data_IF_165409954945
#
_entry.id   IF_165409954945
#
_cell.length_a   1.000
_cell.length_b   1.000
_cell.length_c   1.000
_cell.angle_alpha   90.00
_cell.angle_beta   90.00
_cell.angle_gamma   90.00
#
_symmetry.space_group_name_H-M   'P 1'
#
loop_
_entity.id
_entity.type
_entity.pdbx_description
1 polymer ?
#
# COMPACT_ATOMS: atom_id res chain seq x y z
N UNK A 1 3.60 12.79 19.19
CA UNK A 1 2.74 13.42 18.23
C UNK A 1 4.40 13.60 16.82
N UNK A 2 4.17 12.28 16.25
CA UNK A 2 5.68 12.14 15.40
C UNK A 2 5.23 13.21 13.82
N UNK A 3 5.82 14.05 13.97
CA UNK A 3 5.83 14.89 12.26
C UNK A 3 6.92 13.73 11.58
N UNK A 4 6.52 14.06 10.26
CA UNK A 4 7.33 12.86 9.50
C UNK A 4 8.59 13.73 9.36
N UNK A 5 9.82 12.49 8.79
CA UNK A 5 11.24 12.76 9.19
C UNK A 5 11.76 11.83 8.07
N UNK A 6 12.37 12.72 7.10
CA UNK A 6 13.50 11.50 6.74
C UNK A 6 14.43 10.40 7.64
N UNK A 7 13.76 10.34 8.37
CA UNK A 7 14.42 8.93 9.04
C UNK A 7 14.27 7.85 9.19
N UNK A 8 15.38 7.09 8.66
CA UNK A 8 15.01 5.40 8.69
C UNK A 8 14.71 5.10 10.27
N UNK A 9 13.30 4.35 9.24
CA UNK A 9 12.32 4.47 9.74
C UNK A 9 12.75 2.98 11.13
N UNK A 10 12.34 3.42 12.26
CA UNK A 10 12.71 2.74 12.87
C UNK A 10 11.36 1.93 13.91
N UNK A 11 11.35 0.02 13.36
CA UNK A 11 10.11 -0.42 13.95
C UNK A 11 9.73 0.26 15.77
N UNK A 12 8.91 0.23 16.09
CA UNK A 12 8.30 1.14 17.20
C UNK A 12 8.25 -0.14 18.55
N UNK A 13 8.04 -1.25 17.54
CA UNK A 13 8.18 -2.05 19.04
C UNK A 13 10.11 -2.99 19.24
N UNK A 14 10.47 -3.05 18.08
CA UNK A 14 11.99 -3.73 17.67
C UNK A 14 13.09 -2.61 18.42
N UNK A 15 12.95 -1.24 18.13
CA UNK A 15 13.83 -0.12 17.63
C UNK A 15 14.69 -0.92 16.96
N UNK A 16 14.86 -1.52 15.89
CA UNK A 16 15.68 -1.57 14.93
C UNK A 16 15.32 -1.03 13.41
N UNK A 17 16.15 -0.16 12.65
CA UNK A 17 15.70 0.32 11.21
C UNK A 17 15.00 -1.43 10.73
N UNK A 18 13.85 -1.08 10.23
CA UNK A 18 13.04 -1.19 8.87
C UNK A 18 13.72 -2.27 7.97
N UNK A 19 13.94 -3.57 7.97
CA UNK A 19 14.87 -3.39 6.65
C UNK A 19 14.13 -3.51 5.42
N UNK A 20 14.87 -1.89 4.50
CA UNK A 20 13.50 -2.30 3.67
C UNK A 20 14.52 -2.87 2.44
N UNK A 21 13.70 -3.93 1.74
CA UNK A 21 14.36 -4.19 0.35
C UNK A 21 15.27 -3.38 -0.34
N UNK A 22 16.42 -3.51 -1.09
CA UNK A 22 17.22 -2.68 -1.98
C UNK A 22 17.12 -3.54 -3.37
N UNK A 23 17.06 -1.95 -4.18
CA UNK A 23 16.50 -2.72 -5.78
C UNK A 23 17.50 -3.65 -6.09
N UNK A 24 17.46 -4.65 -5.80
CA UNK A 24 18.79 -5.96 -6.42
C UNK A 24 18.20 -6.34 -7.81
N UNK A 25 18.83 -6.95 -9.00
CA UNK A 25 18.61 -6.96 -9.98
C UNK A 25 17.98 -8.69 -10.01
N UNK A 26 18.31 -9.80 -8.92
CA UNK A 26 17.87 -10.74 -8.89
C UNK A 26 16.78 -10.48 -8.23
N UNK A 27 16.43 -9.81 -7.58
CA UNK A 27 15.03 -9.57 -6.66
C UNK A 27 13.79 -8.70 -7.59
N UNK A 28 14.10 -8.20 -8.45
CA UNK A 28 13.80 -7.42 -9.21
C UNK A 28 13.19 -7.95 -10.07
N UNK A 29 13.77 -8.99 -10.90
CA UNK A 29 13.65 -10.31 -11.96
C UNK A 29 12.64 -11.14 -11.37
N UNK A 30 12.86 -11.40 -9.99
CA UNK A 30 12.04 -12.04 -9.15
C UNK A 30 10.37 -11.87 -8.97
N UNK A 31 10.67 -10.73 -8.84
CA UNK A 31 9.25 -10.13 -8.29
C UNK A 31 8.67 -9.67 -10.23
N UNK A 32 9.79 -9.50 -11.22
CA UNK A 32 8.86 -9.31 -12.58
C UNK A 32 8.11 -10.62 -12.91
N UNK A 33 9.08 -11.94 -12.72
CA UNK A 33 8.81 -12.87 -13.30
C UNK A 33 7.33 -14.05 -12.16
N UNK A 34 7.51 -13.15 -11.19
CA UNK A 34 6.00 -13.53 -10.20
C UNK A 34 5.20 -13.88 -11.34
N UNK A 35 3.85 -15.29 -11.31
CA UNK A 35 2.56 -15.17 -12.06
C UNK A 35 1.92 -14.45 -11.42
N UNK A 36 1.81 -14.01 -10.38
CA UNK A 36 0.70 -13.06 -9.87
C UNK A 36 1.71 -12.01 -8.22
N UNK A 37 0.73 -11.27 -8.21
CA UNK A 37 1.43 -10.33 -7.34
C UNK A 37 0.52 -9.61 -6.27
N UNK A 38 0.40 -9.36 -5.09
CA UNK A 38 -0.38 -8.49 -4.29
C UNK A 38 0.80 -7.36 -3.64
N UNK A 39 -0.08 -6.12 -4.35
CA UNK A 39 0.76 -4.64 -4.55
C UNK A 39 -0.09 -4.13 -3.06
N UNK A 40 0.56 -2.83 -1.98
CA UNK A 40 -0.20 -1.90 -1.58
C UNK A 40 0.94 -0.88 -1.32
N UNK A 41 0.61 0.49 -1.38
CA UNK A 41 1.15 1.96 -1.72
C UNK A 41 1.12 2.80 -0.58
N UNK A 42 1.82 3.29 0.24
CA UNK A 42 1.99 4.20 1.08
C UNK A 42 2.15 5.25 0.75
N UNK A 43 1.77 6.13 1.16
CA UNK A 43 1.56 7.87 0.30
C UNK A 43 1.98 9.02 1.16
N UNK A 44 2.00 10.10 0.93
CA UNK A 44 2.38 11.42 1.40
C UNK A 44 1.25 12.15 1.74
N UNK A 45 0.02 11.60 0.88
CA UNK A 45 -1.49 11.81 0.89
C UNK A 45 -2.49 11.40 0.27
N UNK A 46 -3.56 11.17 0.49
CA UNK A 46 -4.60 10.48 0.06
C UNK A 46 -4.79 10.40 -0.96
N UNK A 47 -4.58 11.24 -1.81
CA UNK A 47 -4.61 11.02 -3.28
C UNK A 47 -4.22 12.99 -4.15
N UNK A 48 -3.86 12.10 -5.64
CA UNK A 48 -3.55 13.70 -6.17
C UNK A 48 -4.01 14.58 -6.61
N UNK A 49 -5.39 14.90 -6.07
CA UNK A 49 -6.80 15.90 -6.26
C UNK A 49 -6.36 16.34 -4.55
N UNK A 50 -5.58 15.62 -3.30
CA UNK A 50 -5.58 16.33 -2.15
C UNK A 50 -4.91 17.68 -2.14
N UNK A 51 -5.61 18.24 -1.38
CA UNK A 51 -4.14 19.63 -1.05
C UNK A 51 -2.78 19.20 -0.30
N UNK A 52 -2.24 19.89 -0.95
CA UNK A 52 -0.58 19.70 -0.63
C UNK A 52 -0.76 19.88 1.22
N UNK A 53 0.10 18.99 1.64
CA UNK A 53 0.25 19.40 3.43
C UNK A 53 0.92 20.87 3.69
N UNK A 54 0.12 22.13 4.09
CA UNK A 54 0.96 22.82 4.53
C UNK A 54 1.55 22.74 5.96
N UNK A 55 3.07 23.02 6.00
CA UNK A 55 3.38 22.61 7.39
C UNK A 55 4.24 24.04 7.84
N UNK A 56 4.18 24.33 9.11
CA UNK A 56 4.87 25.55 9.74
C UNK A 56 6.72 25.32 9.07
N UNK A 57 6.47 27.04 9.07
CA UNK A 57 8.03 27.51 8.49
C UNK A 57 9.33 26.53 9.57
N UNK A 58 8.93 26.29 11.16
CA UNK A 58 9.89 25.81 11.69
C UNK A 58 9.70 24.18 11.26
N UNK A 59 8.87 23.49 10.84
CA UNK A 59 9.01 22.45 9.95
C UNK A 59 9.51 22.09 8.33
N UNK A 60 9.59 22.97 8.15
CA UNK A 60 10.69 23.00 6.66
C UNK A 60 11.89 23.06 7.32
N UNK A 61 12.21 23.96 7.65
CA UNK A 61 13.63 24.20 8.25
C UNK A 61 14.13 22.90 9.02
N UNK A 62 13.04 21.86 9.06
CA UNK A 62 13.88 20.34 9.80
C UNK A 62 13.45 19.42 9.12
N UNK A 63 13.41 19.87 7.76
CA UNK A 63 13.52 18.93 6.33
C UNK A 63 12.19 18.23 6.30
N UNK A 64 10.83 18.77 6.48
CA UNK A 64 9.55 18.49 6.03
C UNK A 64 9.49 18.81 4.87
N UNK A 65 9.20 17.49 3.99
CA UNK A 65 8.73 17.65 2.62
C UNK A 65 7.41 17.52 2.58
N UNK A 66 6.47 18.66 1.59
CA UNK A 66 4.96 18.32 1.43
C UNK A 66 4.30 18.49 0.62
N UNK A 67 5.31 18.01 -0.49
CA UNK A 67 5.29 17.31 -2.00
C UNK A 67 4.49 15.77 -1.97
N UNK A 68 3.13 15.66 -2.35
CA UNK A 68 2.27 14.40 -2.89
C UNK A 68 2.67 13.26 -3.56
N UNK A 69 3.58 12.32 -2.91
CA UNK A 69 4.27 10.98 -3.93
C UNK A 69 3.86 9.76 -2.96
N UNK A 70 4.64 8.90 -3.86
CA UNK A 70 4.49 7.27 -3.83
C UNK A 70 5.54 7.14 -2.56
N UNK A 71 5.23 6.99 -1.44
CA UNK A 71 6.34 6.67 -0.12
C UNK A 71 7.23 5.38 0.01
N UNK A 72 6.41 4.16 -0.10
CA UNK A 72 6.08 2.86 -0.32
C UNK A 72 5.97 2.10 -0.86
N UNK A 73 6.26 1.02 -1.44
CA UNK A 73 5.75 0.06 -2.55
C UNK A 73 6.37 -0.85 -1.78
N UNK A 74 4.90 -1.98 -1.59
CA UNK A 74 4.96 -3.26 -0.96
C UNK A 74 4.22 -4.14 -1.91
N UNK A 75 5.07 -5.27 -1.79
CA UNK A 75 4.73 -6.41 -3.05
C UNK A 75 5.16 -7.51 -2.10
N UNK A 76 4.01 -8.26 -2.05
CA UNK A 76 3.90 -9.98 -2.06
C UNK A 76 3.63 -10.85 -3.52
N UNK A 77 4.75 -12.05 -3.29
CA UNK A 77 4.50 -13.19 -4.33
C UNK A 77 5.05 -14.18 -3.86
N UNK A 78 4.68 -15.35 -4.59
CA UNK A 78 4.94 -16.78 -4.71
C UNK A 78 6.57 -16.70 -3.82
N UNK A 79 7.33 -17.37 -2.97
CA UNK A 79 7.63 -18.06 -2.89
C UNK A 79 8.24 -19.09 -3.64
N UNK A 80 9.66 -18.49 -3.87
CA UNK A 80 10.81 -19.68 -4.95
C UNK A 80 10.50 -21.02 -4.53
N UNK A 81 10.41 -22.29 -5.49
CA UNK A 81 10.47 -23.44 -4.84
C UNK A 81 11.80 -23.74 -3.93
N UNK A 82 12.08 -24.35 -3.05
CA UNK A 82 13.04 -24.60 -2.27
C UNK A 82 13.51 -22.96 -1.01
N UNK A 83 12.79 -22.30 -1.01
CA UNK A 83 12.85 -21.35 0.10
C UNK A 83 11.79 -21.52 1.47
N UNK A 84 12.40 -22.04 2.51
CA UNK A 84 11.68 -22.13 3.42
C UNK A 84 10.68 -20.91 3.87
N UNK A 85 9.66 -21.06 3.08
CA UNK A 85 9.10 -19.93 3.84
C UNK A 85 7.15 -20.38 4.50
N UNK A 86 7.28 -20.26 5.99
CA UNK A 86 6.14 -20.50 6.65
C UNK A 86 4.95 -20.42 5.56
N UNK A 87 4.45 -19.25 5.03
CA UNK A 87 3.07 -19.19 4.51
C UNK A 87 3.25 -19.51 2.87
N UNK A 88 4.40 -19.73 2.24
CA UNK A 88 4.46 -20.06 0.62
C UNK A 88 4.45 -18.99 -0.27
N UNK A 89 5.05 -17.53 0.61
CA UNK A 89 4.98 -16.07 0.54
C UNK A 89 5.93 -15.84 0.29
N UNK A 90 6.64 -14.58 -0.28
CA UNK A 90 7.91 -13.51 -0.03
C UNK A 90 6.97 -12.31 -0.06
N UNK A 91 7.10 -11.20 1.30
CA UNK A 91 6.84 -10.09 0.90
C UNK A 91 8.11 -9.01 1.00
N UNK A 92 8.11 -8.29 0.24
CA UNK A 92 9.41 -7.14 0.20
C UNK A 92 8.72 -5.56 0.16
N UNK A 93 9.27 -4.61 0.92
CA UNK A 93 8.73 -3.10 0.97
C UNK A 93 9.84 -2.08 0.92
N UNK A 94 9.63 -1.19 -0.01
CA UNK A 94 10.73 -0.12 -1.06
C UNK A 94 9.98 1.01 -0.54
N UNK A 95 11.25 1.57 0.45
CA UNK A 95 11.26 2.91 0.65
C UNK A 95 11.86 3.60 -0.70
N UNK A 96 10.81 4.22 -1.49
CA UNK A 96 10.93 5.23 -3.11
C UNK A 96 11.33 6.23 -2.76
N UNK A 97 11.96 6.80 -1.46
CA UNK A 97 12.58 7.84 -1.63
C UNK A 97 14.23 7.65 -1.73
N UNK A 98 14.66 6.09 -0.83
CA UNK A 98 16.27 5.99 -0.42
C UNK A 98 16.64 5.51 -2.07
N UNK A 99 15.36 5.01 -2.95
CA UNK A 99 15.66 4.76 -4.44
C UNK A 99 15.99 5.79 -5.48
N UNK A 100 16.75 5.54 -6.20
CA UNK A 100 16.94 6.85 -7.60
C UNK A 100 16.60 5.77 -8.62
N UNK A 101 15.90 7.28 -9.66
CA UNK A 101 15.26 7.57 -10.37
C UNK A 101 15.02 6.15 -11.52
N UNK A 102 16.10 5.64 -11.77
CA UNK A 102 16.36 3.82 -12.43
C UNK A 102 16.07 3.10 -11.70
N UNK A 103 16.00 2.91 -10.37
CA UNK A 103 15.95 1.92 -9.08
C UNK A 103 14.16 2.50 -8.94
N UNK A 104 13.93 3.23 -9.01
CA UNK A 104 12.43 3.43 -8.63
C UNK A 104 10.97 2.90 -10.21
N UNK A 105 11.74 3.52 -11.41
CA UNK A 105 10.75 2.83 -12.38
C UNK A 105 11.47 1.33 -12.21
N UNK A 106 12.53 0.29 -12.43
CA UNK A 106 12.65 -0.77 -11.78
C UNK A 106 12.24 -1.11 -11.00
N UNK A 107 11.42 -0.85 -9.76
CA UNK A 107 10.93 -1.49 -8.33
C UNK A 107 9.43 -1.76 -9.15
N UNK A 108 8.84 -0.34 -9.71
CA UNK A 108 7.75 -0.35 -9.72
C UNK A 108 7.05 -0.66 -11.56
N UNK A 109 7.85 -1.04 -11.89
CA UNK A 109 7.67 -1.60 -13.32
C UNK A 109 7.80 -3.16 -13.05
N UNK A 110 8.61 -3.61 -11.82
CA UNK A 110 8.56 -5.27 -12.14
C UNK A 110 7.14 -5.54 -11.00
N UNK A 111 6.79 -4.77 -10.12
CA UNK A 111 5.68 -4.75 -9.54
C UNK A 111 4.12 -4.73 -10.23
N UNK A 112 4.21 -3.84 -11.41
CA UNK A 112 3.58 -3.82 -12.29
C UNK A 112 3.40 -4.54 -13.79
N UNK A 113 3.22 -5.90 -13.35
CA UNK A 113 3.57 -6.73 -14.75
C UNK A 113 2.56 -8.19 -14.16
N UNK A 114 2.08 -8.89 -15.22
CA UNK A 114 1.41 -10.55 -14.89
C UNK A 114 0.16 -10.10 -14.26
N UNK A 115 -0.33 -10.86 -13.56
CA UNK A 115 -1.57 -10.66 -12.53
C UNK A 115 -1.26 -9.93 -11.56
N UNK A 116 -1.97 -8.76 -10.92
CA UNK A 116 -1.95 -7.65 -10.12
C UNK A 116 -3.03 -7.69 -9.62
N UNK A 117 -2.62 -7.59 -7.98
CA UNK A 117 -4.32 -7.88 -7.09
C UNK A 117 -3.62 -6.81 -6.17
N UNK A 118 -4.89 -5.48 -6.05
CA UNK A 118 -4.34 -4.59 -4.66
C UNK A 118 -6.11 -4.43 -3.89
N UNK A 119 -5.79 -3.63 -2.82
CA UNK A 119 -7.40 -3.66 -2.20
C UNK A 119 -7.72 -2.16 -2.94
N UNK A 120 -8.69 -1.52 -3.54
CA UNK A 120 -8.81 -0.25 -4.42
C UNK A 120 -7.60 -0.07 -4.95
N UNK A 121 -7.76 -0.90 -6.09
CA UNK A 121 -6.53 -1.14 -6.71
C UNK A 121 -6.66 0.04 -7.95
N UNK A 122 -7.25 0.77 -7.93
CA UNK A 122 -7.27 2.30 -8.70
C UNK A 122 -6.41 2.94 -8.36
N UNK A 123 -6.03 3.45 -6.79
CA UNK A 123 -5.13 3.93 -6.19
C UNK A 123 -4.01 3.43 -6.04
N UNK A 124 -3.68 2.41 -6.03
CA UNK A 124 -2.09 1.55 -5.73
C UNK A 124 -1.76 1.62 -7.43
N UNK A 125 -2.43 1.34 -8.26
CA UNK A 125 -2.27 1.17 -10.10
C UNK A 125 -2.05 2.80 -10.13
N UNK A 126 -2.73 4.03 -9.92
CA UNK A 126 -2.38 5.19 -10.27
C UNK A 126 -0.86 5.73 -9.67
N UNK A 127 -1.13 5.54 -8.76
CA UNK A 127 0.74 5.78 -7.60
C UNK A 127 2.41 4.65 -8.45
N UNK A 128 1.42 3.47 -8.72
CA UNK A 128 2.63 2.85 -9.27
C UNK A 128 3.01 3.10 -10.70
N UNK A 129 1.94 3.71 -12.00
CA UNK A 129 1.98 3.71 -13.16
C UNK A 129 2.87 5.27 -13.13
N UNK A 130 3.14 6.28 -12.10
CA UNK A 130 3.60 7.25 -12.34
C UNK A 130 5.66 7.03 -12.46
N UNK A 131 5.75 5.88 -12.43
CA UNK A 131 7.57 5.15 -12.35
C UNK A 131 7.63 3.97 -13.03
N UNK A 132 6.08 3.10 -13.01
CA UNK A 132 6.21 1.76 -14.11
C UNK A 132 6.09 2.28 -15.55
N UNK A 133 6.56 1.63 -16.47
CA UNK A 133 6.73 1.84 -17.83
C UNK A 133 5.96 0.82 -18.05
N UNK A 134 5.73 -0.33 -17.52
CA UNK A 134 4.86 -1.89 -17.78
C UNK A 134 3.59 -1.48 -17.66
N UNK A 135 2.13 -2.35 -18.13
CA UNK A 135 1.42 -2.75 -17.83
C UNK A 135 1.23 -4.61 -16.95
N UNK A 136 0.05 -4.55 -16.46
CA UNK A 136 0.03 -5.85 -15.91
C UNK A 136 -0.90 -6.64 -16.56
N UNK A 137 -1.17 -7.92 -17.08
CA UNK A 137 -2.14 -8.76 -17.84
C UNK A 137 -3.49 -8.33 -17.29
N UNK A 138 -3.56 -8.25 -15.87
CA UNK A 138 -4.51 -8.35 -15.13
C UNK A 138 -4.60 -7.80 -14.19
N UNK A 139 -5.20 -6.42 -13.78
CA UNK A 139 -6.08 -5.93 -12.63
C UNK A 139 -6.96 -6.26 -11.75
N UNK A 140 -6.90 -7.19 -10.55
CA UNK A 140 -8.08 -7.13 -9.76
C UNK A 140 -8.07 -6.30 -8.42
N UNK A 141 -9.27 -5.74 -8.24
CA UNK A 141 -9.43 -4.93 -7.02
C UNK A 141 -10.31 -6.07 -6.25
N UNK A 142 -9.57 -6.06 -5.41
CA UNK A 142 -10.12 -7.29 -4.17
C UNK A 142 -11.48 -6.33 -3.50
N UNK A 143 -11.82 -5.33 -3.38
CA UNK A 143 -12.51 -4.65 -3.23
C UNK A 143 -13.80 -5.20 -3.95
N UNK A 144 -13.62 -4.81 -4.62
CA UNK A 144 -14.60 -5.09 -5.77
C UNK A 144 -14.91 -6.84 -5.82
N UNK A 145 -14.23 -7.60 -5.86
CA UNK A 145 -13.91 -9.06 -5.38
C UNK A 145 -14.92 -9.16 -4.41
N UNK A 146 -15.02 -8.70 -3.40
CA UNK A 146 -15.39 -8.70 -1.94
C UNK A 146 -16.92 -8.57 -1.88
N UNK A 147 -17.36 -7.34 -3.03
CA UNK A 147 -18.48 -6.55 -2.95
C UNK A 147 -19.58 -8.08 -4.00
N UNK A 148 -18.61 -8.36 -4.66
CA UNK A 148 -19.66 -9.59 -6.19
C UNK A 148 -19.52 -10.71 -5.23
N UNK A 149 -19.00 -10.92 -4.06
CA UNK A 149 -19.19 -12.54 -3.36
C UNK A 149 -19.96 -12.05 -2.04
N UNK A 150 -19.72 -10.54 -1.72
CA UNK A 150 -20.31 -10.57 -0.20
C UNK A 150 -21.54 -9.22 -0.77
N UNK A 151 -22.46 -8.78 -1.72
CA UNK A 151 -22.74 -8.29 -1.96
C UNK A 151 -23.77 -6.93 -0.61
N UNK A 152 -24.54 -8.37 -0.18
CA UNK A 152 -25.37 -7.88 1.29
C UNK A 152 -24.62 -6.99 2.60
N UNK A 153 -22.92 -7.15 2.08
CA UNK A 153 -21.89 -6.99 3.19
C UNK A 153 -22.26 -5.31 4.05
N UNK A 154 -22.55 -4.47 2.59
CA UNK A 154 -22.51 -3.05 3.12
C UNK A 154 -24.18 -2.98 3.34
N UNK A 155 -25.45 -3.49 2.89
CA UNK A 155 -26.58 -3.36 3.86
C UNK A 155 -26.69 -4.04 4.76
N UNK A 156 -26.12 -5.34 5.74
CA UNK A 156 -25.70 -5.64 6.40
C UNK A 156 -25.07 -4.31 7.42
N UNK A 157 -23.77 -4.47 7.33
CA UNK A 157 -23.05 -3.34 7.92
C UNK A 157 -24.01 -1.92 8.38
N UNK A 158 -24.63 -1.41 7.02
CA UNK A 158 -25.71 -0.21 7.34
C UNK A 158 -26.76 -0.55 8.18
N UNK A 159 -27.49 -2.07 8.39
CA UNK A 159 -28.25 -1.99 9.35
C UNK A 159 -27.98 -2.47 10.72
N UNK A 160 -26.39 -2.54 10.81
CA UNK A 160 -25.86 -2.48 12.41
C UNK A 160 -25.48 -1.16 12.78
N UNK A 161 -25.03 0.04 11.60
CA UNK A 161 -25.11 0.89 12.73
C UNK A 161 -26.94 1.56 12.92
N UNK A 162 -27.43 1.02 12.34
CA UNK A 162 -28.73 1.53 12.74
C UNK A 162 -29.64 0.61 14.12
N UNK A 163 -28.82 -0.17 14.88
CA UNK A 163 -29.70 -1.14 15.47
C UNK A 163 -28.98 -1.06 17.14
N UNK A 164 -29.73 -0.92 17.86
CA UNK A 164 -29.28 -0.02 19.54
C UNK A 164 -28.89 -1.92 20.26
N UNK A 165 -28.94 -3.03 19.44
CA UNK A 165 -28.82 -4.24 20.29
C UNK A 165 -27.45 -5.27 20.02
N UNK A 166 -26.82 -4.18 18.69
CA UNK A 166 -25.59 -4.60 18.51
C UNK A 166 -24.76 -4.74 19.19
N UNK A 167 -23.38 -5.77 18.69
CA UNK A 167 -21.89 -5.52 19.56
C UNK A 167 -21.30 -4.35 19.29
N UNK A 168 -20.73 -3.62 20.46
CA UNK A 168 -20.04 -2.34 20.45
C UNK A 168 -19.27 -1.87 19.49
N UNK A 169 -18.37 -3.19 18.98
CA UNK A 169 -17.35 -3.15 18.85
C UNK A 169 -17.71 -2.83 17.11
N UNK A 170 -18.61 -4.30 16.87
CA UNK A 170 -18.97 -4.47 15.04
C UNK A 170 -19.39 -3.03 14.85
N UNK A 171 -20.34 -2.44 15.92
CA UNK A 171 -20.67 -1.18 15.28
C UNK A 171 -20.00 0.01 14.88
N UNK A 172 -19.32 -0.04 16.17
CA UNK A 172 -17.81 0.92 15.83
C UNK A 172 -17.17 1.12 14.43
N UNK A 173 -17.10 -0.30 13.90
CA UNK A 173 -16.39 -0.32 12.96
C UNK A 173 -17.32 -0.18 11.37
N UNK A 174 -18.60 -0.30 11.26
CA UNK A 174 -19.79 0.16 10.76
C UNK A 174 -19.62 1.25 10.63
N UNK A 175 -19.72 2.02 11.63
CA UNK A 175 -19.48 3.45 11.75
C UNK A 175 -18.69 4.20 11.17
N UNK A 176 -17.31 3.49 11.32
CA UNK A 176 -16.44 4.21 10.64
C UNK A 176 -16.26 4.20 9.42
N UNK A 177 -16.52 2.90 8.81
CA UNK A 177 -16.80 2.43 7.31
C UNK A 177 -17.89 3.99 7.06
N UNK A 178 -18.90 3.87 7.05
CA UNK A 178 -19.96 4.20 6.33
C UNK A 178 -19.76 6.08 6.85
N UNK A 179 -19.98 6.53 7.86
CA UNK A 179 -19.84 8.12 8.74
C UNK A 179 -18.77 8.27 8.42
N UNK A 180 -17.28 7.78 8.43
CA UNK A 180 -16.31 9.15 8.19
C UNK A 180 -15.06 8.74 7.12
N UNK A 181 -16.14 7.82 6.16
CA UNK A 181 -15.20 7.41 4.96
C UNK A 181 -13.83 7.05 4.85
N UNK A 182 -13.32 6.41 5.67
CA UNK A 182 -12.25 5.74 6.46
C UNK A 182 -12.56 4.01 5.91
N UNK A 183 -12.61 3.91 4.91
CA UNK A 183 -12.76 3.05 4.22
C UNK A 183 -10.86 2.74 3.46
N UNK A 184 -9.69 2.66 4.18
CA UNK A 184 -8.46 1.66 3.75
C UNK A 184 -8.84 0.75 3.41
#
# INVERSE_FOLDING_TARGET
KQLGFDLDYVDPVTHNPVPWAKAEPALIQRIREAPWKIIDVETTGLNPASKEQTFSNKSYQRGVDSELRLRVMSVLIPAPSGMPTATGVMVESFDIDQLDGRERMAVCSACFTNVVIAHNAGFDAYWTRLFAETEPTLLLDSMLLARILYPEQPLVMARMCSDENEDYELKAEAEMMFMKGASG
#
